data_IF_170650938207
#
_entry.id   IF_170650938207
#
_cell.length_a   1.000
_cell.length_b   1.000
_cell.length_c   1.000
_cell.angle_alpha   90.00
_cell.angle_beta   90.00
_cell.angle_gamma   90.00
#
_symmetry.space_group_name_H-M   'P 1'
#
loop_
_entity.id
_entity.type
_entity.pdbx_description
1 polymer ?
#
# COMPACT_ATOMS: atom_id res chain seq x y z
N UNK A 1 11.21 -9.25 19.30
CA UNK A 1 11.72 -8.67 17.76
C UNK A 1 11.29 -7.26 17.62
N UNK A 2 11.70 -6.40 17.27
CA UNK A 2 11.49 -4.93 17.00
C UNK A 2 11.27 -4.54 15.84
N UNK A 3 10.35 -3.90 15.11
CA UNK A 3 10.25 -3.30 13.24
C UNK A 3 11.46 -2.37 13.15
N UNK A 4 11.98 -2.69 12.02
CA UNK A 4 13.11 -2.27 11.77
C UNK A 4 12.88 -0.44 10.89
N UNK A 5 11.56 -0.49 10.08
CA UNK A 5 10.84 0.61 9.58
C UNK A 5 9.32 0.01 9.11
N UNK A 6 8.99 1.37 9.16
CA UNK A 6 7.23 1.21 8.97
C UNK A 6 7.01 1.93 7.68
N UNK A 7 6.34 1.67 6.82
CA UNK A 7 5.61 2.49 5.46
C UNK A 7 4.49 2.38 5.58
N UNK A 8 3.88 3.61 4.80
CA UNK A 8 2.59 4.16 4.65
C UNK A 8 2.52 3.65 3.06
N UNK A 9 1.46 2.90 2.83
CA UNK A 9 1.14 2.04 1.04
C UNK A 9 0.28 3.06 0.49
N UNK A 10 1.41 3.63 -0.69
CA UNK A 10 0.73 4.31 -1.38
C UNK A 10 0.21 4.13 -3.14
N UNK A 11 -1.07 3.88 -3.05
CA UNK A 11 -1.45 2.77 -4.39
C UNK A 11 -1.20 4.27 -5.60
N UNK A 12 -0.35 3.96 -6.66
CA UNK A 12 0.05 4.67 -7.64
C UNK A 12 -0.32 4.07 -9.00
N UNK A 13 -1.07 4.97 -10.27
CA UNK A 13 -1.05 4.03 -11.45
C UNK A 13 0.26 3.53 -12.23
N UNK A 14 1.28 4.51 -11.91
CA UNK A 14 2.81 4.24 -12.63
C UNK A 14 3.39 4.88 -11.89
N UNK A 15 4.96 3.70 -11.58
CA UNK A 15 6.16 4.01 -10.81
C UNK A 15 6.90 5.37 -11.05
N UNK A 16 7.21 5.37 -12.51
CA UNK A 16 7.81 6.28 -13.20
C UNK A 16 7.13 7.37 -13.28
N UNK A 17 5.75 7.73 -13.52
CA UNK A 17 5.53 9.22 -13.08
C UNK A 17 4.84 9.40 -11.57
N UNK A 18 4.72 8.39 -10.95
CA UNK A 18 4.48 9.03 -9.28
C UNK A 18 6.01 9.50 -8.72
N UNK A 19 7.15 8.96 -8.81
CA UNK A 19 8.43 8.75 -7.90
C UNK A 19 8.93 10.04 -8.52
N UNK A 20 9.13 11.20 -9.25
CA UNK A 20 9.45 12.49 -9.34
C UNK A 20 8.62 13.08 -8.76
N UNK A 21 7.53 13.17 -8.21
CA UNK A 21 6.76 14.00 -7.13
C UNK A 21 7.38 13.37 -5.73
N UNK A 22 6.95 12.50 -5.58
CA UNK A 22 8.07 11.72 -4.41
C UNK A 22 9.55 12.38 -3.72
N UNK A 23 10.20 12.24 -5.23
CA UNK A 23 11.36 12.59 -4.54
C UNK A 23 11.59 13.86 -4.35
N UNK A 24 10.78 14.93 -5.38
CA UNK A 24 10.96 16.37 -4.88
C UNK A 24 10.02 16.72 -2.98
N UNK A 25 9.36 15.58 -2.75
CA UNK A 25 8.33 15.91 -1.32
C UNK A 25 9.33 15.27 -0.21
N UNK A 26 9.96 14.46 -0.47
CA UNK A 26 11.21 13.95 0.49
C UNK A 26 12.59 14.27 -0.08
N UNK A 27 12.91 14.83 -0.43
CA UNK A 27 14.15 14.93 -0.78
C UNK A 27 15.31 13.67 -1.20
N UNK A 28 14.41 12.71 -1.34
CA UNK A 28 15.37 11.16 -1.71
C UNK A 28 14.97 10.62 -2.96
N UNK A 29 16.29 9.44 -3.34
CA UNK A 29 15.79 8.48 -4.05
C UNK A 29 15.00 7.75 -3.60
N UNK A 30 14.58 6.76 -3.97
CA UNK A 30 13.51 5.50 -4.00
C UNK A 30 15.09 4.67 -3.69
N UNK A 31 15.35 3.90 -2.60
CA UNK A 31 15.66 3.03 -1.19
C UNK A 31 15.53 1.95 -1.64
N UNK A 32 14.64 1.19 -2.73
CA UNK A 32 14.21 -0.07 -2.96
C UNK A 32 13.74 0.12 -4.03
N UNK A 33 13.50 -0.91 -4.88
CA UNK A 33 12.25 -0.76 -6.40
C UNK A 33 12.56 -2.32 -6.72
N UNK A 34 11.44 -3.07 -6.97
CA UNK A 34 11.06 -3.90 -7.39
C UNK A 34 9.94 -4.50 -7.71
N UNK A 35 9.73 -5.77 -8.63
CA UNK A 35 8.52 -6.52 -9.11
C UNK A 35 7.90 -7.06 -8.04
N UNK A 36 6.96 -7.62 -7.33
CA UNK A 36 6.38 -8.60 -6.77
C UNK A 36 5.06 -9.07 -7.56
N UNK A 37 4.93 -10.59 -8.19
CA UNK A 37 3.97 -10.70 -8.81
C UNK A 37 3.17 -9.67 -9.93
N UNK A 38 2.62 -9.00 -10.20
CA UNK A 38 1.55 -8.30 -10.56
C UNK A 38 2.25 -7.18 -10.50
N UNK A 39 2.75 -6.84 -9.11
CA UNK A 39 2.62 -5.04 -9.36
C UNK A 39 4.24 -4.79 -8.96
N UNK A 40 4.89 -3.63 -9.26
CA UNK A 40 5.47 -2.69 -8.89
C UNK A 40 5.70 -2.22 -8.15
N UNK A 41 6.89 -2.30 -7.14
CA UNK A 41 6.89 -1.52 -5.56
C UNK A 41 8.38 -0.47 -5.76
N UNK A 42 7.88 0.81 -4.84
CA UNK A 42 9.26 1.67 -4.73
C UNK A 42 8.97 2.35 -3.01
N UNK A 43 9.98 2.22 -2.44
CA UNK A 43 10.28 2.48 -1.39
C UNK A 43 10.90 4.58 -0.83
N UNK A 44 10.37 5.05 -0.48
CA UNK A 44 10.99 6.18 -0.76
C UNK A 44 10.27 7.27 0.58
N UNK A 45 11.34 8.10 1.05
CA UNK A 45 10.84 8.70 2.14
C UNK A 45 9.31 8.24 3.16
N UNK A 46 9.22 6.77 4.04
CA UNK A 46 8.77 6.30 4.58
C UNK A 46 7.12 5.81 3.76
N UNK A 47 7.25 6.06 2.54
CA UNK A 47 6.62 5.44 1.87
C UNK A 47 6.72 4.35 1.02
N UNK A 48 5.60 3.14 0.50
CA UNK A 48 6.37 2.03 -0.56
C UNK A 48 5.23 2.22 -1.56
N UNK A 49 5.14 2.85 -2.14
CA UNK A 49 4.58 3.46 -3.73
C UNK A 49 4.41 1.75 -3.91
N UNK A 50 2.87 1.29 -4.85
CA UNK A 50 2.52 0.20 -5.05
C UNK A 50 2.03 0.56 -6.53
N UNK A 51 2.31 0.01 -7.61
CA UNK A 51 1.96 0.47 -9.13
C UNK A 51 1.18 -1.14 -9.42
N UNK A 52 0.88 -1.19 -10.42
CA UNK A 52 0.34 -2.30 -10.92
C UNK A 52 -1.23 -2.38 -11.28
N UNK A 53 -2.05 -3.47 -12.21
CA UNK A 53 -2.93 -3.13 -13.11
C UNK A 53 -3.79 -2.92 -12.07
N UNK A 54 -5.19 -2.44 -12.33
CA UNK A 54 -6.31 -1.90 -11.81
C UNK A 54 -6.87 -3.42 -10.70
N UNK A 55 -6.62 -4.74 -12.00
CA UNK A 55 -6.82 -5.91 -11.25
C UNK A 55 -5.89 -6.62 -9.93
N UNK A 56 -5.03 -6.34 -10.41
CA UNK A 56 -3.58 -6.30 -9.52
C UNK A 56 -3.25 -5.72 -7.98
N UNK A 57 -4.09 -4.61 -8.06
CA UNK A 57 -4.52 -3.78 -6.92
C UNK A 57 -5.46 -4.33 -5.67
N UNK A 58 -6.49 -4.97 -6.52
CA UNK A 58 -7.85 -5.03 -5.76
C UNK A 58 -7.43 -6.23 -5.12
N UNK A 59 -7.53 -6.84 -3.76
CA UNK A 59 -7.53 -7.59 -3.08
C UNK A 59 -8.47 -7.90 -1.77
N UNK A 60 -8.90 -9.31 -1.68
CA UNK A 60 -10.00 -9.95 -0.89
C UNK A 60 -11.31 -9.34 -1.36
N UNK A 61 -12.22 -10.42 -0.56
CA UNK A 61 -12.46 -10.19 0.84
C UNK A 61 -11.67 -11.32 1.15
N UNK A 62 -10.80 -11.43 2.32
CA UNK A 62 -9.74 -11.72 3.10
C UNK A 62 -9.94 -11.95 4.46
N UNK A 63 -9.86 -13.12 4.80
CA UNK A 63 -9.89 -13.34 6.62
C UNK A 63 -8.37 -12.85 6.77
N UNK A 64 -8.76 -12.12 7.99
CA UNK A 64 -7.16 -11.87 8.59
C UNK A 64 -7.16 -11.75 10.05
N UNK A 65 -5.88 -11.81 11.09
CA UNK A 65 -6.27 -11.83 12.01
C UNK A 65 -6.69 -11.35 12.65
N UNK A 66 -6.97 -9.58 12.29
CA UNK A 66 -7.93 -9.17 13.02
C UNK A 66 -9.67 -8.95 12.95
N UNK A 67 -9.85 -9.56 11.88
CA UNK A 67 -11.20 -9.26 10.93
C UNK A 67 -11.12 -9.74 9.91
N UNK A 68 -11.72 -8.76 8.91
CA UNK A 68 -11.99 -9.26 7.42
C UNK A 68 -11.23 -8.16 6.12
N UNK A 69 -10.19 -7.92 5.77
CA UNK A 69 -9.88 -6.60 4.95
C UNK A 69 -10.52 -6.82 3.12
N UNK A 70 -10.52 -5.85 2.07
CA UNK A 70 -10.51 -5.84 1.27
C UNK A 70 -9.98 -4.35 0.41
N UNK A 71 -9.35 -4.61 -0.33
CA UNK A 71 -9.17 -3.02 -1.25
C UNK A 71 -10.24 -3.22 -2.36
N UNK A 72 -10.34 -2.04 -2.40
CA UNK A 72 -11.20 -1.23 -3.45
C UNK A 72 -10.63 -0.28 -4.21
N UNK A 73 -11.16 0.04 -5.16
CA UNK A 73 -10.93 0.61 -6.34
C UNK A 73 -12.11 1.66 -6.36
N UNK A 74 -12.25 3.04 -5.78
CA UNK A 74 -13.41 4.20 -6.08
C UNK A 74 -13.53 4.86 -6.87
N UNK A 75 -14.59 5.26 -7.69
CA UNK A 75 -14.97 5.95 -8.71
C UNK A 75 -13.88 7.41 -8.28
N UNK A 76 -13.06 8.31 -9.04
CA UNK A 76 -12.42 8.98 -8.68
C UNK A 76 -10.55 8.19 -8.37
N UNK A 77 -10.66 7.40 -8.52
CA UNK A 77 -8.96 6.46 -8.81
C UNK A 77 -8.71 5.99 -7.58
N UNK A 78 -9.24 6.86 -6.15
CA UNK A 78 -8.62 6.27 -4.77
C UNK A 78 -9.05 4.76 -4.65
N UNK A 79 -7.31 4.16 -4.45
CA UNK A 79 -7.32 2.65 -3.58
C UNK A 79 -7.68 2.36 -2.37
N UNK A 80 -8.28 2.30 -1.67
CA UNK A 80 -8.47 1.98 -0.41
C UNK A 80 -8.58 0.66 0.14
N UNK A 81 -8.14 0.22 1.46
CA UNK A 81 -8.11 -0.80 2.14
C UNK A 81 -9.07 -0.72 3.11
N UNK A 82 -10.13 -1.17 3.14
CA UNK A 82 -11.24 -1.43 4.18
C UNK A 82 -10.87 -2.68 5.04
N UNK A 83 -11.08 -2.46 6.40
CA UNK A 83 -10.70 -3.09 7.55
C UNK A 83 -12.32 -3.42 8.49
N UNK A 84 -12.56 -4.41 8.63
CA UNK A 84 -13.49 -4.76 9.46
C UNK A 84 -12.51 -5.89 10.72
N UNK A 85 -13.09 -5.00 11.76
CA UNK A 85 -12.40 -5.51 12.79
C UNK A 85 -13.28 -6.55 13.38
N UNK A 86 -12.77 -7.96 14.13
CA UNK A 86 -13.57 -8.51 14.72
C UNK A 86 -13.60 -8.30 16.24
N UNK A 87 -15.05 -8.38 15.99
CA UNK A 87 -15.05 -8.05 17.73
C UNK A 87 -14.96 -8.71 18.88
N UNK A 88 -14.84 -10.08 19.09
CA UNK A 88 -13.38 -10.98 19.58
C UNK A 88 -12.02 -10.70 19.98
N UNK A 89 -11.46 -9.99 18.75
CA UNK A 89 -10.02 -9.96 18.62
C UNK A 89 -9.15 -8.56 18.37
N UNK A 90 -10.07 -7.65 19.02
CA UNK A 90 -9.30 -5.97 19.32
C UNK A 90 -9.91 -5.29 20.29
N UNK A 91 -8.42 -5.07 20.89
CA UNK A 91 -9.10 -4.74 22.54
C UNK A 91 -8.04 -3.29 22.16
N UNK A 92 -9.50 -2.28 21.32
CA UNK A 92 -9.16 -0.87 21.60
C UNK A 92 -8.65 -0.19 22.88
N UNK A 93 -8.14 0.40 23.03
CA UNK A 93 -7.74 1.42 24.56
C UNK A 93 -8.43 1.99 24.51
#
# INVERSE_FOLDING_TARGET
MAARTTYARIYVDDLDTALPTFEALTGERPGLRFSYRDLELAGIGGCLLVAGTPEALLDGPNDVPTGRNLTIRHPGGAVVEYVEFGSAKVHVR
#
